data_IF_818088383285
#
_entry.id   IF_818088383285
#
_cell.length_a   1.000
_cell.length_b   1.000
_cell.length_c   1.000
_cell.angle_alpha   90.00
_cell.angle_beta   90.00
_cell.angle_gamma   90.00
#
_symmetry.space_group_name_H-M   'P 1'
#
loop_
_entity.id
_entity.type
_entity.pdbx_description
1 polymer ?
#
# COMPACT_ATOMS: atom_id res chain seq x y z
N UNK A 1 -5.20 -16.71 -29.98
CA UNK A 1 -5.93 -16.56 -28.59
C UNK A 1 -5.18 -16.54 -27.29
N UNK A 2 -4.10 -15.81 -26.97
CA UNK A 2 -3.30 -15.73 -25.64
C UNK A 2 -3.70 -16.46 -24.61
N UNK A 3 -3.92 -17.55 -24.36
CA UNK A 3 -4.27 -18.28 -22.83
C UNK A 3 -3.65 -17.30 -21.97
N UNK A 4 -4.13 -16.40 -20.91
CA UNK A 4 -3.53 -15.90 -20.09
C UNK A 4 -3.75 -16.94 -18.73
N UNK A 5 -2.37 -17.24 -18.19
CA UNK A 5 -2.27 -18.40 -17.46
C UNK A 5 -2.69 -17.93 -16.06
N UNK A 6 -4.12 -18.80 -15.64
CA UNK A 6 -4.16 -18.12 -14.09
C UNK A 6 -2.97 -17.49 -12.91
N UNK A 7 -1.99 -17.58 -13.49
CA UNK A 7 -0.85 -16.85 -12.75
C UNK A 7 -0.77 -15.70 -12.54
N UNK A 8 -1.31 -14.85 -14.30
CA UNK A 8 -1.44 -13.55 -13.96
C UNK A 8 -2.58 -12.82 -13.10
N UNK A 9 -3.67 -13.60 -12.85
CA UNK A 9 -4.60 -12.94 -11.96
C UNK A 9 -4.35 -13.36 -10.43
N UNK A 10 -3.49 -14.09 -10.17
CA UNK A 10 -3.29 -13.95 -8.55
C UNK A 10 -2.11 -12.92 -8.66
N UNK A 11 -1.57 -12.62 -9.58
CA UNK A 11 -0.40 -11.17 -9.22
C UNK A 11 -1.17 -10.44 -9.11
N UNK A 12 -2.05 -9.79 -10.05
CA UNK A 12 -2.86 -8.60 -9.65
C UNK A 12 -3.44 -8.64 -8.01
N UNK A 13 -4.36 -9.67 -8.01
CA UNK A 13 -4.62 -9.94 -6.50
C UNK A 13 -3.46 -9.50 -5.15
N UNK A 14 -2.72 -10.71 -5.58
CA UNK A 14 -1.61 -10.15 -4.52
C UNK A 14 -0.61 -8.73 -4.54
N UNK A 15 -1.12 -8.16 -5.70
CA UNK A 15 -0.60 -6.68 -5.61
C UNK A 15 -1.53 -5.78 -5.26
N UNK A 16 -3.05 -6.16 -5.10
CA UNK A 16 -3.96 -5.56 -4.57
C UNK A 16 -4.38 -5.38 -3.21
N UNK A 17 -3.50 -6.85 -2.68
CA UNK A 17 -3.45 -7.41 -1.51
C UNK A 17 -2.48 -6.00 -0.54
N UNK A 18 -1.52 -6.43 -0.99
CA UNK A 18 -0.38 -5.18 -0.79
C UNK A 18 -0.11 -3.93 -0.55
N UNK A 19 -1.07 -3.33 -1.50
CA UNK A 19 -1.73 -1.53 -1.63
C UNK A 19 -2.41 -1.69 -0.27
N UNK A 20 -3.63 -2.55 -0.18
CA UNK A 20 -4.13 -2.27 1.01
C UNK A 20 -3.59 -2.87 2.18
N UNK A 21 -2.40 -3.60 2.64
CA UNK A 21 -1.71 -3.73 3.30
C UNK A 21 -1.03 -2.53 3.76
N UNK A 22 -0.33 -1.88 2.62
CA UNK A 22 0.69 -0.58 2.59
C UNK A 22 0.00 0.29 3.13
N UNK A 23 -1.41 0.62 2.63
CA UNK A 23 -2.43 1.47 3.52
C UNK A 23 -2.78 1.65 4.79
N UNK A 24 -3.43 0.38 4.92
CA UNK A 24 -4.20 0.18 6.43
C UNK A 24 -3.49 0.18 7.48
N UNK A 25 -1.84 -0.66 7.43
CA UNK A 25 -1.43 -0.27 8.60
C UNK A 25 -0.93 0.57 8.90
N UNK A 26 -0.06 1.54 8.52
CA UNK A 26 0.07 3.12 8.90
C UNK A 26 -0.78 3.72 9.03
N UNK A 27 -2.19 3.88 8.70
CA UNK A 27 -3.42 4.00 8.89
C UNK A 27 -3.90 3.43 10.33
N UNK A 28 -4.28 2.57 10.33
CA UNK A 28 -4.45 2.43 11.95
C UNK A 28 -3.69 1.86 12.69
N UNK A 29 -2.34 1.84 12.87
CA UNK A 29 -1.57 1.91 13.68
C UNK A 29 -1.10 3.40 14.48
N UNK A 30 -1.33 4.66 13.13
CA UNK A 30 -1.56 5.96 13.39
C UNK A 30 -2.60 6.55 14.29
N UNK A 31 -3.92 5.97 14.03
CA UNK A 31 -5.16 6.20 14.84
C UNK A 31 -4.94 5.51 16.38
N UNK A 32 -4.37 4.20 16.60
CA UNK A 32 -4.24 3.52 17.57
C UNK A 32 -3.41 4.76 18.53
N UNK A 33 -2.09 4.95 17.71
CA UNK A 33 -1.15 6.05 18.71
C UNK A 33 -1.78 7.02 18.92
N UNK A 34 -2.47 8.11 18.24
CA UNK A 34 -3.02 8.73 18.47
C UNK A 34 -4.30 8.72 19.92
N UNK A 35 -4.82 7.70 19.90
CA UNK A 35 -5.49 6.96 21.13
C UNK A 35 -4.96 7.20 22.31
N UNK A 36 -3.59 6.29 22.10
CA UNK A 36 -2.69 6.48 23.37
C UNK A 36 -1.75 7.46 23.56
N UNK A 37 -1.27 8.17 22.69
CA UNK A 37 -0.72 9.75 23.30
C UNK A 37 -2.13 10.71 23.56
N UNK A 38 -2.70 10.52 23.94
CA UNK A 38 -4.29 11.88 23.50
C UNK A 38 -3.78 12.89 22.07
N UNK A 39 -2.98 13.03 21.35
CA UNK A 39 -2.20 14.08 19.97
C UNK A 39 -3.39 13.79 19.03
N UNK A 40 -4.48 13.40 19.16
CA UNK A 40 -5.05 13.17 17.87
C UNK A 40 -5.51 14.38 17.53
N UNK A 41 -5.77 14.48 16.04
CA UNK A 41 -5.71 13.46 15.12
C UNK A 41 -3.86 13.20 14.13
N UNK A 42 -2.97 14.08 14.93
CA UNK A 42 -1.33 14.11 14.33
C UNK A 42 -0.69 12.96 13.56
N UNK A 43 -0.53 11.67 14.89
CA UNK A 43 -0.20 10.52 14.59
C UNK A 43 -1.14 9.92 13.16
N UNK A 44 -2.30 9.96 13.01
CA UNK A 44 -3.29 9.61 12.23
C UNK A 44 -3.32 9.86 10.62
N UNK A 45 -2.71 11.80 10.56
CA UNK A 45 -2.49 12.44 9.60
C UNK A 45 -1.35 12.57 9.09
N UNK A 46 0.27 11.55 9.50
CA UNK A 46 1.28 11.12 9.44
C UNK A 46 1.41 9.61 8.95
N UNK A 47 0.33 8.85 9.63
CA UNK A 47 0.05 7.63 8.90
C UNK A 47 -0.46 7.72 7.47
N UNK A 48 -1.79 8.04 7.35
CA UNK A 48 -1.24 8.70 6.02
C UNK A 48 -1.05 9.38 5.10
N UNK A 49 0.32 10.40 5.55
CA UNK A 49 1.35 10.66 4.64
C UNK A 49 1.80 9.28 3.80
N UNK A 50 2.53 8.34 5.20
CA UNK A 50 3.15 7.44 5.06
C UNK A 50 2.46 6.65 4.24
N UNK A 51 0.90 6.03 4.00
CA UNK A 51 0.31 5.13 3.61
C UNK A 51 0.58 5.84 2.09
N UNK A 52 0.13 7.00 1.78
CA UNK A 52 0.54 7.83 0.34
C UNK A 52 1.55 7.44 -0.55
N UNK A 53 2.69 7.54 0.41
CA UNK A 53 4.08 7.51 -0.12
C UNK A 53 4.06 6.29 -0.14
N UNK A 54 4.18 5.16 0.41
CA UNK A 54 4.35 4.01 0.31
C UNK A 54 3.23 3.37 -1.22
N UNK A 55 2.41 3.48 -1.49
CA UNK A 55 1.65 3.41 -2.34
C UNK A 55 2.48 4.21 -3.65
N UNK A 56 2.76 6.00 -3.66
CA UNK A 56 3.93 5.80 -4.74
C UNK A 56 5.21 5.03 -5.17
N UNK A 57 6.32 4.82 -4.25
CA UNK A 57 7.22 3.53 -4.11
C UNK A 57 6.31 2.52 -4.92
N UNK A 58 5.28 1.84 -4.30
CA UNK A 58 4.76 0.45 -4.96
C UNK A 58 4.38 0.99 -6.28
N UNK A 59 4.02 2.07 -6.94
CA UNK A 59 3.49 2.36 -8.24
C UNK A 59 5.49 2.56 -8.71
N UNK A 60 6.38 3.19 -8.42
CA UNK A 60 7.44 3.29 -9.05
C UNK A 60 8.19 1.98 -8.95
N UNK A 61 8.17 0.76 -8.14
CA UNK A 61 8.59 -0.32 -8.51
C UNK A 61 8.11 -0.96 -9.72
N UNK A 62 6.64 -0.66 -9.51
CA UNK A 62 5.75 -1.37 -10.70
C UNK A 62 6.46 -1.17 -12.00
N UNK A 63 6.21 -0.07 -12.59
CA UNK A 63 6.97 0.74 -13.19
C UNK A 63 8.37 0.41 -14.21
N UNK A 64 9.35 -0.09 -13.08
CA UNK A 64 10.51 -0.14 -13.21
C UNK A 64 10.57 -1.48 -13.71
N UNK A 65 9.73 -2.25 -13.19
CA UNK A 65 9.37 -4.04 -13.15
C UNK A 65 9.19 -4.07 -14.53
N UNK A 66 7.93 -3.24 -15.04
CA UNK A 66 7.58 -3.47 -16.51
C UNK A 66 8.43 -2.45 -17.40
N UNK A 67 9.43 -1.56 -17.13
CA UNK A 67 10.13 -1.05 -18.27
C UNK A 67 11.35 -1.77 -17.86
N UNK A 68 11.71 -2.86 -17.20
CA UNK A 68 13.07 -3.84 -17.30
C UNK A 68 12.99 -5.20 -18.05
N UNK A 69 11.18 -5.59 -18.11
CA UNK A 69 10.67 -6.05 -19.16
C UNK A 69 10.63 -6.17 -20.74
#
# INVERSE_FOLDING_TARGET
>A
MTSKKPTDYLEYVSLGGEIAAALSIPIFLGYWLDGYFGLSPWLLLIGCLVGITNIFILIFRLSNRLNKK
#
